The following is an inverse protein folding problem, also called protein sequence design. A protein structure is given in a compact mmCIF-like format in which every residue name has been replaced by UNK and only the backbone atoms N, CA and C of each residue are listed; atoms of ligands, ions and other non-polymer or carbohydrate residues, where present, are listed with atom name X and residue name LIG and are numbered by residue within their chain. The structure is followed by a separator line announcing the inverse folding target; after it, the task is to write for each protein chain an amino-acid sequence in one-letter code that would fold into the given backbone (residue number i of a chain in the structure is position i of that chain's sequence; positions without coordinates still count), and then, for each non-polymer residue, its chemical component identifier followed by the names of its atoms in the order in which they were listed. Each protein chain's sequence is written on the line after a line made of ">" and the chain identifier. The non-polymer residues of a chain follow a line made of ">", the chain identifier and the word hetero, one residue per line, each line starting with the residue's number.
data_IF_063289255111
#
_entry.id   IF_063289255111
#
_cell.length_a   1.000
_cell.length_b   1.000
_cell.length_c   1.000
_cell.angle_alpha   90.00
_cell.angle_beta   90.00
_cell.angle_gamma   90.00
#
_symmetry.space_group_name_H-M   'P 1'
#
loop_
_entity.id
_entity.type
_entity.pdbx_description
1 polymer ?
#
# COMPACT_ATOMS: atom_id res chain seq x y z
N UNK A 1 9.83 -19.57 -9.71
CA UNK A 1 8.60 -19.27 -9.31
C UNK A 1 8.77 -17.35 -9.61
N UNK A 2 7.84 -16.60 -10.27
CA UNK A 2 8.84 -15.22 -10.54
C UNK A 2 7.84 -14.55 -9.23
N UNK A 3 9.01 -13.55 -9.15
CA UNK A 3 8.37 -12.53 -8.02
C UNK A 3 7.07 -11.46 -8.92
N UNK A 4 6.00 -11.38 -7.80
CA UNK A 4 4.91 -10.74 -8.54
C UNK A 4 4.69 -9.21 -7.47
N UNK A 5 4.58 -8.32 -8.73
CA UNK A 5 4.50 -6.55 -8.08
C UNK A 5 3.11 -6.17 -8.49
N UNK A 6 2.88 -5.79 -7.59
CA UNK A 6 1.32 -5.16 -7.82
C UNK A 6 1.04 -3.43 -7.51
N UNK A 7 0.88 -2.78 -8.37
CA UNK A 7 0.68 -1.15 -7.98
C UNK A 7 -0.88 -1.14 -7.31
N UNK A 8 -0.97 -0.84 -6.21
CA UNK A 8 -2.34 -0.56 -5.71
C UNK A 8 -2.75 0.96 -4.76
N UNK A 9 -3.61 1.37 -6.12
CA UNK A 9 -4.51 2.74 -5.45
C UNK A 9 -5.08 2.80 -3.87
N UNK A 10 -4.47 3.79 -3.33
CA UNK A 10 -4.76 3.47 -1.43
C UNK A 10 -5.26 4.46 -0.89
N UNK A 11 -6.16 5.12 -2.00
CA UNK A 11 -6.62 6.37 -2.03
C UNK A 11 -8.03 6.14 -2.44
N UNK A 12 -8.35 5.27 -3.25
CA UNK A 12 -9.87 4.82 -3.88
C UNK A 12 -10.84 4.43 -2.61
N UNK A 13 -11.84 4.59 -3.10
CA UNK A 13 -12.72 3.56 -1.93
C UNK A 13 -13.75 4.48 -0.42
N UNK A 14 -14.31 3.99 -0.24
CA UNK A 14 -15.09 4.53 1.13
C UNK A 14 -14.22 4.91 2.35
N UNK A 15 -13.17 3.60 2.31
CA UNK A 15 -12.31 4.25 3.74
C UNK A 15 -10.80 4.72 3.13
N UNK A 16 -10.62 4.45 2.11
CA UNK A 16 -9.05 4.54 1.54
C UNK A 16 -8.04 4.24 2.30
N UNK A 17 -6.97 5.20 2.72
CA UNK A 17 -5.54 4.17 3.25
C UNK A 17 -5.98 3.39 4.46
N UNK A 18 -6.89 3.89 5.44
CA UNK A 18 -7.26 3.38 6.76
C UNK A 18 -7.80 1.69 7.03
N UNK A 19 -7.96 1.15 5.51
CA UNK A 19 -8.66 -0.23 5.09
C UNK A 19 -7.27 -0.92 4.31
N UNK A 20 -7.12 -0.40 2.99
CA UNK A 20 -6.50 -0.50 2.29
C UNK A 20 -4.66 -0.68 2.67
N UNK A 21 -4.32 0.34 3.45
CA UNK A 21 -3.11 -0.01 4.11
C UNK A 21 -3.06 -1.30 4.49
N UNK A 22 -3.63 -1.66 5.50
CA UNK A 22 -3.92 -2.62 6.29
C UNK A 22 -3.90 -4.16 5.91
N UNK A 23 -4.94 -3.90 5.15
CA UNK A 23 -4.96 -5.00 3.92
C UNK A 23 -3.59 -5.64 3.27
N UNK A 24 -2.98 -4.34 2.62
CA UNK A 24 -1.65 -4.65 1.88
C UNK A 24 -0.70 -5.08 2.66
N UNK A 25 -0.57 -4.96 4.02
CA UNK A 25 0.44 -5.41 5.34
C UNK A 25 -0.08 -7.14 5.29
N UNK A 26 -1.02 -7.22 5.31
CA UNK A 26 -1.72 -8.99 5.42
C UNK A 26 -1.25 -9.21 3.80
N UNK A 27 -1.26 -9.09 2.67
CA UNK A 27 -1.07 -9.35 1.71
C UNK A 27 0.28 -9.64 1.22
N UNK A 28 1.13 -8.98 2.33
CA UNK A 28 2.91 -9.60 1.95
C UNK A 28 3.23 -10.16 3.27
N UNK A 29 2.52 -10.39 4.21
CA UNK A 29 2.79 -11.49 4.82
C UNK A 29 1.91 -13.00 4.09
N UNK A 30 1.24 -13.00 3.39
CA UNK A 30 0.42 -14.26 2.98
C UNK A 30 1.53 -14.93 1.88
N UNK A 31 1.78 -13.59 1.17
CA UNK A 31 2.65 -14.11 -0.09
C UNK A 31 4.48 -13.44 -0.17
N UNK A 32 5.34 -14.48 0.22
CA UNK A 32 6.81 -13.62 0.41
C UNK A 32 7.02 -13.13 -1.20
N UNK A 33 6.54 -13.95 -2.16
CA UNK A 33 7.19 -13.31 -3.42
C UNK A 33 6.15 -11.98 -3.95
N UNK A 34 5.07 -11.16 -2.91
CA UNK A 34 4.54 -10.24 -3.44
C UNK A 34 5.27 -9.06 -3.05
N UNK A 35 5.55 -7.94 -3.92
CA UNK A 35 5.69 -7.38 -3.79
C UNK A 35 4.94 -5.42 -4.08
N UNK A 36 4.62 -4.80 -3.22
CA UNK A 36 3.63 -3.53 -3.52
C UNK A 36 4.16 -2.30 -3.46
N UNK A 37 3.31 -1.86 -4.68
CA UNK A 37 3.29 -0.22 -4.79
C UNK A 37 2.33 0.44 -4.74
N UNK A 38 2.51 1.01 -3.49
CA UNK A 38 1.29 2.20 -2.54
C UNK A 38 1.33 3.10 -3.48
N UNK A 39 0.25 3.50 -4.30
CA UNK A 39 0.25 4.73 -4.85
C UNK A 39 -0.68 5.57 -4.44
N UNK A 40 -0.87 6.99 -3.80
CA UNK A 40 -1.65 7.77 -3.10
C UNK A 40 -0.10 8.73 -2.23
N UNK A 41 -1.37 9.82 -1.61
CA UNK A 41 -0.57 10.59 -0.69
C UNK A 41 0.04 9.69 0.48
N UNK A 42 1.34 10.02 0.61
CA UNK A 42 2.23 9.51 1.74
C UNK A 42 1.87 10.48 3.17
N UNK A 43 1.60 11.39 3.50
CA UNK A 43 1.27 12.11 4.36
C UNK A 43 0.10 11.18 5.26
N UNK A 44 -0.87 10.13 4.24
CA UNK A 44 -1.93 9.58 4.89
C UNK A 44 -1.54 8.38 5.24
N UNK A 45 -0.45 7.86 4.02
CA UNK A 45 -0.11 6.48 4.26
C UNK A 45 0.98 6.03 5.45
N UNK A 46 2.06 7.13 5.35
CA UNK A 46 3.13 6.83 6.08
C UNK A 46 2.87 6.62 7.33
N UNK A 47 2.07 7.31 8.54
CA UNK A 47 1.47 7.23 9.96
C UNK A 47 1.16 5.84 9.52
N UNK A 48 0.12 4.77 8.70
CA UNK A 48 -0.41 3.61 8.98
C UNK A 48 0.81 2.51 8.50
N UNK A 49 2.04 2.73 7.97
CA UNK A 49 2.86 1.75 8.08
C UNK A 49 3.78 1.67 9.20
N UNK A 50 3.28 3.00 10.76
CA UNK A 50 4.18 2.43 11.58
C UNK A 50 4.05 1.35 12.15
N UNK A 51 3.12 0.26 11.98
CA UNK A 51 3.42 -0.90 12.86
C UNK A 51 4.08 -1.90 11.98
N UNK A 52 4.35 -1.65 10.61
CA UNK A 52 4.99 -2.93 9.63
C UNK A 52 6.40 -3.39 10.16
N UNK A 53 6.70 -4.36 10.06
CA UNK A 53 7.52 -5.12 10.40
C UNK A 53 8.69 -4.83 9.07
N UNK A 54 10.10 -5.23 9.44
CA UNK A 54 11.26 -4.86 8.19
C UNK A 54 11.04 -5.67 7.22
N UNK A 55 10.55 -6.99 7.28
CA UNK A 55 10.53 -7.53 5.93
C UNK A 55 8.62 -7.23 5.00
N UNK A 56 8.11 -6.50 5.75
CA UNK A 56 6.98 -6.00 5.18
C UNK A 56 7.68 -4.55 4.25
N UNK A 57 8.30 -3.58 4.82
CA UNK A 57 8.89 -2.82 4.59
C UNK A 57 9.92 -2.65 3.30
N UNK A 58 10.60 -3.94 3.70
CA UNK A 58 11.25 -4.43 2.29
C UNK A 58 10.70 -4.66 0.96
N UNK A 59 9.21 -5.03 0.90
CA UNK A 59 8.66 -5.17 0.02
C UNK A 59 7.45 -4.53 -0.29
N UNK A 60 7.66 -3.29 0.08
CA UNK A 60 6.75 -2.43 -0.17
C UNK A 60 7.02 -0.88 -0.49
N UNK A 61 6.90 -0.11 -0.89
CA UNK A 61 7.38 0.99 -1.54
C UNK A 61 6.36 2.15 -2.20
N UNK A 62 6.26 3.38 -1.41
CA UNK A 62 5.22 4.43 -1.44
C UNK A 62 5.73 5.01 -2.65
N UNK A 63 4.36 5.11 -4.08
CA UNK A 63 4.39 6.03 -5.09
C UNK A 63 3.48 7.33 -4.78
N UNK A 64 4.48 8.35 -4.76
CA UNK A 64 3.58 9.93 -4.15
C UNK A 64 2.65 9.78 -5.52
N UNK A 65 1.14 10.48 -5.40
CA UNK A 65 0.58 10.74 -5.75
C UNK A 65 0.25 12.25 -6.28
N UNK A 66 -0.23 12.53 -7.11
CA UNK A 66 -0.44 14.40 -7.33
C UNK A 66 -1.68 15.18 -7.04
N UNK A 67 -3.05 14.23 -7.52
CA UNK A 67 -3.95 14.47 -6.80
C UNK A 67 -4.36 12.96 -6.79
N UNK A 68 -6.13 13.35 -6.27
CA UNK A 68 -6.90 11.81 -6.03
C UNK A 68 -8.63 12.45 -6.77
N UNK A 69 -8.94 11.39 -7.69
CA UNK A 69 -10.03 11.66 -8.07
C UNK A 69 -11.43 11.54 -7.31
N UNK A 70 -11.89 12.63 -6.76
CA UNK A 70 -13.60 12.82 -5.93
C UNK A 70 -14.59 11.50 -6.92
N UNK A 71 -15.06 11.39 -6.11
CA UNK A 71 -16.24 10.48 -6.33
C UNK A 71 -17.27 11.29 -6.52
N UNK A 72 -17.88 12.19 -7.58
CA UNK A 72 -19.39 13.11 -7.88
C UNK A 72 -20.30 12.00 -8.68
#
# INVERSE_FOLDING_TARGET
>A
MTRLTLALDVMGGDFGPSVTVPAALQALNSNSQLTLLLVGNPDAITPLLAKADFEQRSRLQIIPAQSVIASD
#
